data_IF_236766035773
#
_entry.id   IF_236766035773
#
_cell.length_a   1.000
_cell.length_b   1.000
_cell.length_c   1.000
_cell.angle_alpha   90.00
_cell.angle_beta   90.00
_cell.angle_gamma   90.00
#
_symmetry.space_group_name_H-M   'P 1'
#
loop_
_entity.id
_entity.type
_entity.pdbx_description
1 polymer ?
#
# COMPACT_ATOMS: atom_id res chain seq x y z
N UNK A 1 -16.60 22.60 72.07
CA UNK A 1 -15.01 21.34 71.97
C UNK A 1 -14.57 21.33 70.01
N UNK A 2 -14.23 22.12 69.83
CA UNK A 2 -13.13 22.17 68.54
C UNK A 2 -11.77 22.76 68.77
N UNK A 3 -10.87 22.22 68.83
CA UNK A 3 -9.57 22.96 68.43
C UNK A 3 -8.25 22.00 69.07
N UNK A 4 -8.38 20.66 68.20
CA UNK A 4 -7.19 19.57 68.88
C UNK A 4 -6.83 18.61 68.00
N UNK A 5 -6.68 18.93 66.24
CA UNK A 5 -6.53 18.13 65.34
C UNK A 5 -5.90 19.01 64.35
N UNK A 6 -5.54 19.99 64.57
CA UNK A 6 -4.55 20.68 63.02
C UNK A 6 -3.00 20.45 63.41
N UNK A 7 -2.84 20.74 64.60
CA UNK A 7 -1.19 21.08 65.50
C UNK A 7 -0.47 19.70 65.02
N UNK A 8 -1.25 18.59 65.39
CA UNK A 8 -0.76 17.33 65.11
C UNK A 8 0.00 16.83 64.15
N UNK A 9 -0.88 17.46 62.67
CA UNK A 9 0.01 16.99 61.54
C UNK A 9 0.80 18.06 61.28
N UNK A 10 1.03 19.34 61.36
CA UNK A 10 1.83 19.81 61.11
C UNK A 10 3.15 19.96 62.08
N UNK A 11 2.99 19.16 63.50
CA UNK A 11 4.01 18.63 64.33
C UNK A 11 4.65 17.24 63.28
N UNK A 12 3.88 16.49 62.95
CA UNK A 12 4.42 15.43 62.12
C UNK A 12 5.05 15.64 61.34
N UNK A 13 4.91 16.94 60.20
CA UNK A 13 5.51 16.97 59.17
C UNK A 13 6.67 17.52 59.30
N UNK A 14 6.84 18.44 60.21
CA UNK A 14 7.98 19.11 60.85
C UNK A 14 9.43 18.32 61.27
N UNK A 15 8.64 17.30 61.99
CA UNK A 15 9.80 15.95 62.54
C UNK A 15 10.14 15.18 61.53
N UNK A 16 9.51 15.12 60.45
CA UNK A 16 9.42 14.09 58.80
C UNK A 16 10.64 15.22 57.97
N UNK A 17 10.58 16.47 58.28
CA UNK A 17 11.85 17.04 57.15
C UNK A 17 12.90 17.74 57.89
N UNK A 18 13.03 17.51 59.62
CA UNK A 18 14.39 17.36 59.92
C UNK A 18 15.20 16.34 59.96
N UNK A 19 13.83 15.28 59.84
CA UNK A 19 15.20 14.04 59.55
C UNK A 19 15.33 13.31 58.51
N UNK A 20 15.17 14.38 57.15
CA UNK A 20 15.68 14.28 55.93
C UNK A 20 16.60 15.10 55.65
N UNK A 21 17.52 15.50 56.40
CA UNK A 21 18.72 15.92 56.34
C UNK A 21 19.76 14.90 56.80
N UNK A 22 20.56 14.83 55.12
CA UNK A 22 21.37 13.32 55.35
C UNK A 22 22.92 13.91 55.67
N UNK A 23 22.75 12.99 57.06
CA UNK A 23 23.97 12.75 57.88
C UNK A 23 25.07 13.14 56.80
N UNK A 24 26.19 14.33 57.37
CA UNK A 24 27.19 14.12 56.71
C UNK A 24 28.15 13.03 56.68
N UNK A 25 27.79 11.76 57.58
CA UNK A 25 29.12 10.56 57.34
C UNK A 25 28.27 9.83 56.46
N UNK A 26 26.56 10.01 55.94
CA UNK A 26 26.57 9.15 54.84
C UNK A 26 27.25 9.70 53.08
N UNK A 27 26.96 11.01 53.17
CA UNK A 27 27.97 12.03 52.16
C UNK A 27 29.14 11.19 52.08
N UNK A 28 30.32 11.44 53.52
CA UNK A 28 31.19 10.94 53.17
C UNK A 28 31.52 9.54 53.07
N UNK A 29 30.97 8.53 53.37
CA UNK A 29 30.64 6.71 52.56
C UNK A 29 30.73 6.91 51.72
N UNK A 30 29.86 7.98 50.93
CA UNK A 30 29.70 7.97 49.13
C UNK A 30 30.90 8.44 48.77
N UNK A 31 31.37 9.69 49.23
CA UNK A 31 32.53 9.65 48.94
C UNK A 31 34.11 8.75 49.07
N UNK A 32 33.75 8.17 50.12
CA UNK A 32 34.84 7.05 50.11
C UNK A 32 34.78 6.01 49.12
N UNK A 33 33.68 6.03 48.62
CA UNK A 33 33.46 4.39 47.36
C UNK A 33 33.70 4.83 46.67
N UNK A 34 33.70 6.76 46.50
CA UNK A 34 34.04 6.86 44.90
C UNK A 34 35.54 7.37 44.95
N UNK A 35 36.14 7.18 45.86
CA UNK A 35 37.88 7.46 45.82
C UNK A 35 38.36 6.13 46.09
N UNK A 36 38.13 4.90 45.87
CA UNK A 36 38.65 3.67 46.22
C UNK A 36 38.51 3.19 44.30
N UNK A 37 37.98 4.15 43.82
CA UNK A 37 38.32 3.25 42.22
C UNK A 37 39.40 4.03 41.09
N UNK A 38 40.41 4.25 41.85
CA UNK A 38 41.95 4.84 41.04
C UNK A 38 42.26 3.44 41.85
N UNK A 39 42.55 3.10 41.19
CA UNK A 39 44.11 1.71 41.20
C UNK A 39 44.10 1.43 39.26
N UNK A 40 45.58 1.78 39.28
CA UNK A 40 46.19 1.91 37.92
C UNK A 40 46.38 0.39 37.21
N UNK A 41 46.50 0.05 35.67
CA UNK A 41 47.02 -0.40 34.30
C UNK A 41 46.02 -1.85 34.47
N UNK A 42 45.87 -1.88 33.50
CA UNK A 42 46.08 -2.51 31.88
C UNK A 42 45.61 -2.08 30.96
N UNK A 43 46.42 -1.19 30.13
CA UNK A 43 45.59 -1.08 28.73
C UNK A 43 45.77 -1.87 28.11
N UNK A 44 44.84 -3.14 28.02
CA UNK A 44 45.55 -4.17 27.63
C UNK A 44 43.71 -4.81 27.00
N UNK A 45 42.83 -4.48 27.75
CA UNK A 45 41.20 -4.71 27.51
C UNK A 45 40.25 -3.87 26.47
N UNK A 46 40.45 -2.61 26.23
CA UNK A 46 40.50 -1.44 25.74
C UNK A 46 39.91 -1.73 23.94
N UNK A 47 40.45 -2.49 23.55
CA UNK A 47 40.65 -3.20 21.76
C UNK A 47 39.28 -4.12 21.47
N UNK A 48 38.79 -4.56 22.71
CA UNK A 48 37.71 -5.91 22.66
C UNK A 48 36.72 -5.46 22.09
N UNK A 49 36.04 -4.23 23.38
CA UNK A 49 34.95 -3.72 23.36
C UNK A 49 34.00 -2.64 22.18
N UNK A 50 34.84 -1.84 21.30
CA UNK A 50 35.22 -1.46 20.06
C UNK A 50 34.29 -2.49 18.81
N UNK A 51 34.67 -3.82 18.91
CA UNK A 51 35.08 -4.91 17.69
C UNK A 51 33.57 -5.08 17.99
N UNK A 52 32.89 -5.96 19.28
CA UNK A 52 31.21 -6.30 19.71
C UNK A 52 30.03 -5.99 19.12
N UNK A 53 30.01 -3.96 19.25
CA UNK A 53 29.20 -3.56 19.06
C UNK A 53 28.82 -3.66 17.60
N UNK A 54 29.59 -3.57 16.54
CA UNK A 54 29.59 -3.54 14.85
C UNK A 54 29.48 -4.61 14.43
N UNK A 55 29.97 -5.61 15.30
CA UNK A 55 29.27 -6.92 14.38
C UNK A 55 28.85 -8.34 15.01
N UNK A 56 28.06 -8.35 16.01
CA UNK A 56 26.94 -8.63 16.60
C UNK A 56 25.76 -8.25 16.85
N UNK A 57 25.62 -7.07 16.36
CA UNK A 57 24.11 -6.77 15.95
C UNK A 57 23.90 -6.66 14.13
N UNK A 58 24.29 -7.56 13.72
CA UNK A 58 23.57 -7.87 12.07
C UNK A 58 23.38 -9.63 12.16
N UNK A 59 24.53 -9.63 13.24
CA UNK A 59 24.44 -11.82 13.13
C UNK A 59 23.04 -12.28 13.65
N UNK A 60 22.13 -11.05 14.56
CA UNK A 60 21.21 -11.67 15.16
C UNK A 60 20.04 -10.76 14.41
N UNK A 61 19.42 -10.47 13.27
CA UNK A 61 18.71 -9.81 12.37
C UNK A 61 18.98 -10.84 11.11
N UNK A 62 20.07 -11.16 10.81
CA UNK A 62 20.12 -12.16 9.55
C UNK A 62 19.84 -13.73 9.67
N UNK A 63 19.45 -13.94 10.90
CA UNK A 63 19.06 -15.57 11.25
C UNK A 63 17.74 -15.61 11.89
N UNK A 64 16.87 -14.96 12.19
CA UNK A 64 15.54 -14.53 12.54
C UNK A 64 14.67 -14.84 11.54
N UNK A 65 13.83 -15.88 11.26
CA UNK A 65 12.97 -16.48 10.36
C UNK A 65 12.10 -15.19 10.35
N UNK A 66 11.86 -13.79 11.00
CA UNK A 66 10.69 -12.52 10.66
C UNK A 66 11.78 -11.65 10.34
N UNK A 67 13.37 -12.15 9.53
CA UNK A 67 14.08 -11.03 9.11
C UNK A 67 12.97 -10.24 8.10
N UNK A 68 13.36 -8.62 8.86
CA UNK A 68 12.23 -7.44 8.04
C UNK A 68 12.81 -7.21 6.66
N UNK A 69 11.95 -7.93 6.07
CA UNK A 69 11.98 -8.03 4.57
C UNK A 69 11.89 -6.61 3.95
N UNK A 70 12.84 -5.38 3.58
CA UNK A 70 12.86 -4.88 3.16
C UNK A 70 12.53 -4.65 1.64
N UNK A 71 11.31 -5.35 1.41
CA UNK A 71 10.92 -5.76 0.08
C UNK A 71 9.32 -5.29 0.28
N UNK A 72 8.86 -4.33 -0.45
CA UNK A 72 8.66 -4.13 -1.76
C UNK A 72 7.62 -3.01 -1.61
N UNK A 73 8.56 -1.70 -1.98
CA UNK A 73 8.17 -0.32 -2.40
C UNK A 73 6.89 -0.58 -3.68
N UNK A 74 7.76 -1.40 -4.52
CA UNK A 74 7.09 -1.90 -5.98
C UNK A 74 6.04 -2.64 -5.78
N UNK A 75 5.95 -3.14 -4.67
CA UNK A 75 4.35 -4.16 -4.47
C UNK A 75 3.31 -3.21 -4.15
N UNK A 76 3.41 -1.96 -3.45
CA UNK A 76 2.77 -1.09 -2.48
C UNK A 76 1.85 -0.02 -3.78
N UNK A 77 2.92 0.22 -4.41
CA UNK A 77 2.62 0.88 -6.14
C UNK A 77 1.85 0.62 -6.37
N UNK A 78 1.84 -1.11 -6.99
CA UNK A 78 1.14 -1.53 -8.11
C UNK A 78 -0.12 -1.57 -7.42
N UNK A 79 -0.14 -2.08 -6.09
CA UNK A 79 -1.31 -2.44 -5.61
C UNK A 79 -2.81 -0.88 -5.88
N UNK A 80 -1.98 0.19 -5.40
CA UNK A 80 -2.65 1.27 -5.26
C UNK A 80 -2.62 1.78 -7.02
N UNK A 81 -2.17 1.09 -7.74
CA UNK A 81 -2.15 1.80 -9.26
C UNK A 81 -4.02 0.92 -9.40
N UNK A 82 -3.80 -0.55 -9.22
CA UNK A 82 -4.36 -1.67 -9.51
C UNK A 82 -6.63 -0.90 -8.74
N UNK A 83 -5.93 0.04 -7.33
CA UNK A 83 -7.46 0.09 -6.73
C UNK A 83 -7.56 1.51 -7.62
N UNK A 84 -6.75 2.53 -7.81
CA UNK A 84 -7.75 3.42 -8.78
C UNK A 84 -7.95 3.35 -9.91
N UNK A 85 -7.43 2.40 -10.82
CA UNK A 85 -7.55 1.98 -11.92
C UNK A 85 -9.32 1.58 -11.97
N UNK A 86 -9.19 0.45 -10.58
CA UNK A 86 -10.79 -0.19 -10.51
C UNK A 86 -11.88 0.60 -10.05
N UNK A 87 -11.33 1.92 -9.15
CA UNK A 87 -12.32 2.47 -8.57
C UNK A 87 -13.10 3.53 -9.81
N UNK A 88 -12.13 3.76 -10.83
CA UNK A 88 -12.56 4.91 -12.08
C UNK A 88 -13.30 3.89 -12.85
N UNK A 89 -12.60 3.23 -13.58
CA UNK A 89 -13.46 2.32 -14.47
C UNK A 89 -15.05 1.49 -13.90
N UNK A 90 -15.30 1.35 -12.38
CA UNK A 90 -16.09 0.84 -12.13
C UNK A 90 -17.16 2.10 -11.90
N UNK A 91 -16.66 3.42 -11.62
CA UNK A 91 -17.56 4.43 -11.40
C UNK A 91 -18.15 5.21 -12.60
N UNK A 92 -17.37 4.62 -13.80
CA UNK A 92 -17.30 5.35 -15.39
C UNK A 92 -18.64 4.19 -16.03
N UNK A 93 -18.31 2.69 -15.41
CA UNK A 93 -19.17 1.91 -15.69
C UNK A 93 -20.87 1.99 -15.26
N UNK A 94 -20.55 2.49 -13.44
CA UNK A 94 -22.58 2.71 -13.21
C UNK A 94 -23.10 4.27 -13.15
N UNK A 95 -22.01 5.15 -14.02
CA UNK A 95 -22.67 6.37 -15.08
C UNK A 95 -23.37 5.83 -16.03
N UNK A 96 -23.45 5.37 -16.03
CA UNK A 96 -23.60 4.59 -18.24
C UNK A 96 -24.14 5.52 -18.80
N UNK A 97 -22.60 6.62 -19.03
CA UNK A 97 -23.09 7.60 -20.41
C UNK A 97 -23.22 6.96 -21.43
N UNK A 98 -23.94 7.69 -21.83
CA UNK A 98 -24.31 7.23 -23.86
C UNK A 98 -23.54 7.04 -24.67
N UNK A 99 -23.48 6.05 -25.27
CA UNK A 99 -22.60 5.26 -25.95
C UNK A 99 -22.31 6.91 -27.20
N UNK A 100 -21.19 6.93 -28.18
CA UNK A 100 -20.83 8.15 -29.08
C UNK A 100 -21.24 7.72 -30.14
N UNK A 101 -20.41 6.14 -30.82
CA UNK A 101 -21.10 5.13 -31.79
C UNK A 101 -21.61 4.10 -31.01
N UNK A 102 -23.02 3.97 -31.28
CA UNK A 102 -23.23 2.70 -31.70
C UNK A 102 -23.51 1.48 -32.85
N UNK A 103 -22.69 0.17 -32.11
CA UNK A 103 -22.39 -0.27 -33.33
C UNK A 103 -21.83 -1.98 -32.72
N UNK A 104 -22.05 -2.93 -33.24
CA UNK A 104 -22.04 -4.39 -33.01
C UNK A 104 -20.60 -4.72 -34.16
N UNK A 105 -20.25 -3.85 -34.78
CA UNK A 105 -19.13 -3.98 -35.56
C UNK A 105 -18.08 -3.31 -35.43
N UNK A 106 -17.24 -4.30 -34.89
CA UNK A 106 -15.15 -3.84 -34.36
C UNK A 106 -14.65 -2.75 -35.55
N UNK A 107 -15.04 -3.15 -36.25
CA UNK A 107 -15.07 -2.64 -37.52
C UNK A 107 -15.44 -1.07 -37.93
N UNK A 108 -16.43 -0.66 -37.39
CA UNK A 108 -16.96 0.43 -37.71
C UNK A 108 -16.37 1.63 -36.98
N UNK A 109 -16.19 0.68 -35.45
CA UNK A 109 -15.61 1.38 -34.06
C UNK A 109 -14.15 1.90 -34.52
N UNK A 110 -13.54 1.10 -35.17
CA UNK A 110 -12.01 1.28 -35.77
C UNK A 110 -11.98 2.44 -36.85
N UNK A 111 -12.74 2.32 -37.58
CA UNK A 111 -13.08 3.42 -38.72
C UNK A 111 -13.53 5.45 -37.99
N UNK A 112 -14.17 4.75 -36.60
CA UNK A 112 -14.62 6.24 -35.89
C UNK A 112 -13.70 7.11 -34.97
N UNK A 113 -13.17 5.98 -34.41
CA UNK A 113 -12.16 6.18 -33.63
C UNK A 113 -10.76 6.61 -34.04
N UNK A 114 -10.59 7.46 -34.88
CA UNK A 114 -9.47 7.69 -35.67
C UNK A 114 -8.38 8.73 -34.77
N UNK A 115 -8.97 9.36 -33.91
CA UNK A 115 -8.27 9.97 -32.93
C UNK A 115 -7.34 9.43 -31.77
N UNK A 116 -7.89 7.78 -31.69
CA UNK A 116 -6.92 7.25 -30.68
C UNK A 116 -5.80 6.51 -31.58
N UNK A 117 -4.45 6.71 -30.72
CA UNK A 117 -3.34 6.26 -30.79
C UNK A 117 -3.41 4.39 -31.12
N UNK A 118 -4.49 4.24 -31.27
CA UNK A 118 -4.25 2.57 -31.28
C UNK A 118 -6.10 2.34 -31.90
N UNK A 119 -5.95 1.05 -32.38
CA UNK A 119 -7.11 0.81 -32.87
C UNK A 119 -7.74 -0.33 -31.85
N UNK A 120 -9.56 0.07 -31.69
CA UNK A 120 -9.61 -0.78 -30.88
C UNK A 120 -10.30 -1.95 -31.26
N UNK A 121 -10.09 -3.06 -30.63
CA UNK A 121 -9.90 -4.92 -31.04
C UNK A 121 -10.99 -5.66 -30.08
N UNK A 122 -11.49 -6.79 -31.27
CA UNK A 122 -12.40 -7.62 -30.26
C UNK A 122 -11.15 -8.45 -29.52
N UNK A 123 -11.62 -8.28 -28.02
CA UNK A 123 -10.91 -9.25 -27.41
C UNK A 123 -11.40 -10.95 -27.57
N UNK A 124 -9.99 -11.79 -27.52
CA UNK A 124 -9.70 -12.80 -27.37
C UNK A 124 -9.75 -13.21 -25.90
N UNK A 125 -9.56 -13.09 -25.08
CA UNK A 125 -9.32 -13.20 -23.66
C UNK A 125 -10.86 -12.80 -22.92
N UNK A 126 -11.52 -12.11 -23.81
CA UNK A 126 -12.85 -11.54 -23.24
C UNK A 126 -13.85 -12.68 -23.75
N UNK A 127 -13.30 -13.19 -24.88
CA UNK A 127 -14.67 -14.54 -25.22
C UNK A 127 -14.20 -15.75 -24.07
N UNK A 128 -13.06 -15.71 -23.62
CA UNK A 128 -12.33 -16.89 -22.73
C UNK A 128 -13.12 -16.75 -21.33
N UNK A 129 -12.86 -15.19 -21.42
CA UNK A 129 -13.22 -15.24 -19.71
C UNK A 129 -15.07 -15.37 -19.42
N UNK A 130 -15.68 -15.13 -20.48
CA UNK A 130 -17.04 -15.13 -20.93
C UNK A 130 -17.83 -15.30 -21.96
N UNK A 131 -17.90 -17.29 -21.73
CA UNK A 131 -18.61 -17.99 -22.65
C UNK A 131 -19.75 -18.29 -23.18
N UNK A 132 -20.30 -17.13 -22.71
CA UNK A 132 -21.97 -17.17 -22.71
C UNK A 132 -21.93 -15.50 -23.88
N UNK A 133 -22.33 -15.62 -24.75
CA UNK A 133 -22.73 -14.80 -25.85
C UNK A 133 -22.63 -13.13 -25.81
N UNK A 134 -21.62 -12.42 -25.57
CA UNK A 134 -22.05 -11.41 -25.82
C UNK A 134 -21.99 -10.04 -26.68
N UNK A 135 -23.14 -9.18 -27.24
CA UNK A 135 -23.39 -8.38 -28.02
C UNK A 135 -22.33 -7.14 -28.02
N UNK A 136 -21.27 -6.74 -28.52
CA UNK A 136 -21.08 -5.33 -28.79
C UNK A 136 -22.06 -4.72 -29.04
N UNK A 137 -22.33 -3.26 -28.13
CA UNK A 137 -23.54 -2.45 -28.33
C UNK A 137 -23.26 -1.13 -28.83
N UNK A 138 -21.89 -0.60 -28.64
CA UNK A 138 -21.04 0.30 -29.45
C UNK A 138 -20.13 0.55 -28.65
N UNK A 139 -19.32 1.86 -28.33
CA UNK A 139 -18.68 2.19 -27.93
C UNK A 139 -18.22 3.58 -27.41
N UNK A 140 -17.45 4.33 -26.96
CA UNK A 140 -16.97 5.96 -26.30
C UNK A 140 -16.18 6.37 -26.28
N UNK A 141 -15.23 7.23 -26.25
CA UNK A 141 -14.86 8.01 -25.52
C UNK A 141 -13.95 7.96 -24.24
N UNK A 142 -12.98 7.35 -23.47
CA UNK A 142 -12.35 7.83 -21.98
C UNK A 142 -11.08 8.27 -22.17
N UNK A 143 -11.10 8.28 -20.80
CA UNK A 143 -9.83 8.23 -19.92
C UNK A 143 -9.63 7.23 -18.85
N UNK A 144 -8.68 6.63 -18.73
CA UNK A 144 -8.36 5.95 -17.66
C UNK A 144 -6.81 6.20 -17.17
N UNK A 145 -6.38 7.02 -16.04
CA UNK A 145 -5.63 7.13 -14.73
C UNK A 145 -5.03 8.45 -16.24
N UNK A 146 -5.97 9.28 -17.10
CA UNK A 146 -5.51 10.22 -17.70
C UNK A 146 -4.79 9.59 -19.22
N UNK A 147 -4.59 8.64 -19.40
CA UNK A 147 -4.97 8.12 -20.86
C UNK A 147 -6.18 8.30 -21.77
N UNK A 148 -5.75 8.30 -22.93
CA UNK A 148 -6.79 8.10 -23.59
C UNK A 148 -7.47 6.77 -23.84
N UNK A 149 -8.42 6.22 -23.49
CA UNK A 149 -9.48 5.13 -24.03
C UNK A 149 -10.47 4.88 -24.79
N UNK A 150 -10.93 3.82 -25.26
CA UNK A 150 -12.22 3.03 -25.24
C UNK A 150 -12.32 2.64 -24.79
N UNK A 151 -13.86 2.73 -24.49
CA UNK A 151 -15.25 1.80 -23.49
C UNK A 151 -15.70 1.86 -24.48
N UNK A 152 -16.14 0.00 -24.60
CA UNK A 152 -16.74 -0.63 -25.21
C UNK A 152 -18.07 -0.98 -24.19
N UNK A 153 -19.33 -1.47 -24.52
CA UNK A 153 -20.17 -1.51 -24.06
C UNK A 153 -20.95 -2.96 -24.70
N UNK A 154 -21.31 -3.97 -23.73
CA UNK A 154 -21.73 -4.95 -24.20
C UNK A 154 -22.75 -5.45 -23.21
N UNK A 155 -23.85 -6.34 -24.05
CA UNK A 155 -24.91 -6.89 -23.58
C UNK A 155 -24.72 -8.18 -23.29
N UNK A 156 -24.90 -8.56 -22.13
CA UNK A 156 -25.16 -9.96 -21.32
C UNK A 156 -26.52 -10.46 -20.28
N UNK A 157 -27.77 -9.94 -21.00
CA UNK A 157 -28.95 -9.74 -20.32
C UNK A 157 -29.00 -10.50 -19.13
N UNK A 158 -29.21 -10.08 -17.80
CA UNK A 158 -29.90 -8.81 -17.76
C UNK A 158 -28.93 -7.31 -17.64
N UNK A 159 -27.73 -8.10 -17.68
CA UNK A 159 -26.82 -6.84 -17.48
C UNK A 159 -25.41 -6.60 -18.38
N UNK A 160 -25.45 -5.46 -18.40
CA UNK A 160 -24.16 -4.67 -19.25
C UNK A 160 -22.54 -4.82 -18.81
N UNK A 161 -21.83 -5.44 -19.57
CA UNK A 161 -19.98 -5.53 -19.22
C UNK A 161 -19.58 -4.27 -19.67
N UNK A 162 -18.80 -3.48 -19.41
CA UNK A 162 -17.76 -2.92 -20.25
C UNK A 162 -16.17 -3.36 -20.01
N UNK A 163 -15.75 -2.87 -21.41
CA UNK A 163 -14.42 -3.36 -21.56
C UNK A 163 -13.90 -2.26 -21.79
N UNK A 164 -12.81 -1.47 -21.45
CA UNK A 164 -11.55 -0.71 -21.56
C UNK A 164 -10.76 -0.95 -22.29
N UNK A 165 -10.71 -0.44 -23.31
CA UNK A 165 -8.93 -0.53 -23.73
C UNK A 165 -8.21 0.56 -23.86
N UNK A 166 -6.84 0.63 -23.86
CA UNK A 166 -5.55 1.80 -23.43
C UNK A 166 -4.35 1.38 -24.04
N UNK A 167 -3.37 2.01 -23.97
CA UNK A 167 -2.10 1.35 -24.64
C UNK A 167 -1.60 1.28 -22.96
N UNK A 168 -0.81 -0.03 -23.27
CA UNK A 168 0.38 -0.46 -21.87
C UNK A 168 0.90 0.34 -21.88
N UNK A 169 1.79 1.19 -22.10
CA UNK A 169 3.24 1.60 -22.07
C UNK A 169 2.79 2.41 -20.36
N UNK A 170 1.81 2.84 -20.26
CA UNK A 170 1.76 3.42 -18.90
C UNK A 170 1.65 3.22 -18.09
N UNK A 171 1.48 1.43 -17.83
CA UNK A 171 0.96 0.87 -16.80
C UNK A 171 1.59 -0.60 -17.13
N UNK A 172 3.07 -0.40 -17.15
CA UNK A 172 3.96 -1.56 -17.06
C UNK A 172 4.10 -2.39 -15.58
N UNK A 173 4.21 -1.37 -14.82
CA UNK A 173 4.30 -1.39 -13.65
C UNK A 173 2.96 -2.49 -12.89
N UNK A 174 2.02 -2.67 -13.73
CA UNK A 174 1.07 -3.21 -13.74
C UNK A 174 1.49 -5.08 -13.39
N UNK A 175 2.53 -5.25 -13.36
CA UNK A 175 3.23 -6.54 -14.11
C UNK A 175 2.73 -7.48 -14.81
N UNK A 176 1.95 -7.18 -15.86
CA UNK A 176 0.71 -8.10 -16.68
C UNK A 176 2.06 -8.11 -18.02
N UNK A 177 1.91 -9.07 -18.58
CA UNK A 177 2.37 -9.56 -19.47
C UNK A 177 1.30 -10.12 -20.77
N UNK A 178 1.78 -9.97 -22.06
CA UNK A 178 1.26 -10.41 -22.90
C UNK A 178 0.77 -11.55 -23.12
N UNK A 179 -0.35 -12.02 -23.42
CA UNK A 179 -1.28 -13.95 -23.20
C UNK A 179 -0.87 -14.12 -21.92
N UNK A 180 -0.50 -13.30 -20.49
CA UNK A 180 -0.54 -13.64 -19.62
C UNK A 180 -1.28 -14.26 -18.71
N UNK A 181 -1.78 -14.44 -17.90
CA UNK A 181 -2.55 -14.93 -16.32
C UNK A 181 -3.45 -12.96 -16.08
N UNK A 182 -4.77 -12.94 -16.12
CA UNK A 182 -5.08 -11.53 -15.67
C UNK A 182 -5.32 -11.58 -14.07
N UNK A 183 -5.64 -10.02 -14.03
CA UNK A 183 -5.48 -9.75 -12.28
C UNK A 183 -6.99 -9.69 -12.24
N UNK A 184 -7.94 -10.13 -11.15
CA UNK A 184 -8.73 -9.63 -10.16
C UNK A 184 -9.35 -9.06 -9.30
N UNK A 185 -9.85 -8.26 -9.36
CA UNK A 185 -10.23 -7.33 -8.28
C UNK A 185 -11.77 -6.92 -7.94
N UNK A 186 -12.08 -6.28 -7.29
CA UNK A 186 -13.13 -6.07 -6.76
C UNK A 186 -13.39 -4.14 -5.93
N UNK A 187 -14.33 -3.38 -7.04
CA UNK A 187 -14.64 -2.12 -6.77
C UNK A 187 -15.86 -2.15 -6.63
N UNK A 188 -17.05 -1.14 -5.78
CA UNK A 188 -18.34 -0.98 -5.78
C UNK A 188 -19.11 -2.42 -5.83
N UNK A 189 -18.64 -3.61 -5.41
CA UNK A 189 -19.18 -4.55 -5.56
C UNK A 189 -19.06 -5.12 -7.13
N UNK A 190 -18.70 -5.00 -8.18
CA UNK A 190 -18.27 -5.10 -9.71
C UNK A 190 -17.05 -5.60 -9.24
N UNK A 191 -17.03 -6.52 -10.05
CA UNK A 191 -15.87 -7.30 -10.83
C UNK A 191 -15.16 -6.31 -11.79
N UNK A 192 -13.76 -6.16 -11.45
CA UNK A 192 -12.58 -5.50 -12.33
C UNK A 192 -11.54 -6.54 -12.67
N UNK A 193 -11.33 -6.86 -13.99
CA UNK A 193 -10.35 -7.91 -14.40
C UNK A 193 -9.77 -6.92 -15.34
N UNK A 194 -7.88 -7.14 -15.11
CA UNK A 194 -7.28 -6.70 -15.66
C UNK A 194 -6.27 -7.60 -16.82
N UNK A 195 -6.11 -7.43 -18.21
CA UNK A 195 -4.87 -7.97 -18.43
C UNK A 195 -4.48 -7.05 -19.66
N UNK A 196 -3.28 -7.90 -20.03
CA UNK A 196 -2.56 -7.81 -21.66
C UNK A 196 -2.57 -8.09 -22.93
N UNK A 197 -3.40 -6.97 -23.48
CA UNK A 197 -3.23 -8.01 -25.47
C UNK A 197 -3.24 -7.06 -26.54
N UNK A 198 -2.22 -7.18 -27.12
CA UNK A 198 -1.72 -6.49 -28.14
C UNK A 198 -1.43 -5.54 -27.99
N UNK A 199 -0.37 -5.25 -26.77
CA UNK A 199 0.35 -4.28 -26.57
C UNK A 199 -1.07 -2.76 -25.49
N UNK A 200 -2.25 -3.52 -25.44
CA UNK A 200 -3.30 -2.27 -24.81
C UNK A 200 -3.56 -3.36 -23.09
N UNK A 201 -3.28 -2.21 -22.21
CA UNK A 201 -4.07 -2.78 -20.72
C UNK A 201 -5.67 -2.76 -21.59
N UNK A 202 -6.66 -4.05 -21.05
CA UNK A 202 -7.52 -4.39 -20.69
C UNK A 202 -8.18 -4.24 -20.09
N UNK A 203 -9.03 -3.63 -19.69
CA UNK A 203 -9.85 -3.91 -18.37
C UNK A 203 -11.09 -3.93 -18.37
N UNK A 204 -12.08 -5.22 -17.80
CA UNK A 204 -13.51 -5.85 -17.81
C UNK A 204 -14.14 -5.37 -16.32
N UNK A 205 -15.66 -4.71 -16.44
CA UNK A 205 -16.43 -4.33 -15.51
C UNK A 205 -17.37 -5.39 -15.75
N UNK A 206 -17.44 -6.17 -14.70
CA UNK A 206 -18.48 -7.04 -14.87
C UNK A 206 -19.56 -6.72 -13.40
N UNK A 207 -20.49 -7.20 -13.76
CA UNK A 207 -21.80 -7.02 -12.70
C UNK A 207 -21.49 -8.22 -11.30
#
# INVERSE_FOLDING_TARGET
MKHSRQDSLREQVRQQIEQVKLEPEQLLQLQQMQQNTKRPASQWLSIAAVITVLIIMPALYFNSPNGLSLQSASGSAQVAMIDNIANEVTKNHLKMKPLELKSESIKQLQEYFSALSFKPLASTQLTALQPTRLTLLGARYCSIQGATAAQLRYSSQPDNWTLYQVPFDQFNQLGLHEGGDSIATYARGLKVTLWQERGLLMVLVAP
#
